data_IF_938339155766
#
_entry.id   IF_938339155766
#
_cell.length_a   1.000
_cell.length_b   1.000
_cell.length_c   1.000
_cell.angle_alpha   90.00
_cell.angle_beta   90.00
_cell.angle_gamma   90.00
#
_symmetry.space_group_name_H-M   'P 1'
#
loop_
_entity.id
_entity.type
_entity.pdbx_description
1 polymer ?
#
# COMPACT_ATOMS: atom_id res chain seq x y z
N UNK A 1 12.27 -1.12 58.01
CA UNK A 1 12.62 -0.36 56.81
C UNK A 1 12.51 -0.77 55.24
N UNK A 2 11.45 -0.51 54.68
CA UNK A 2 10.96 -0.82 53.40
C UNK A 2 11.84 -0.66 52.08
N UNK A 3 11.63 -2.13 51.44
CA UNK A 3 12.45 -2.35 50.17
C UNK A 3 11.47 -1.40 49.35
N UNK A 4 12.03 -0.30 48.80
CA UNK A 4 11.34 0.21 47.88
C UNK A 4 11.50 0.05 46.72
N UNK A 5 10.88 -0.78 46.16
CA UNK A 5 10.71 -1.63 44.37
C UNK A 5 10.54 -0.40 43.31
N UNK A 6 11.56 0.25 42.79
CA UNK A 6 10.79 1.28 41.63
C UNK A 6 10.37 0.24 40.61
N UNK A 7 9.26 0.04 40.44
CA UNK A 7 8.75 -0.36 39.18
C UNK A 7 9.47 0.38 37.90
N UNK A 8 9.43 -0.87 36.88
CA UNK A 8 10.40 0.11 35.61
C UNK A 8 8.71 0.50 35.16
N UNK A 9 8.67 1.69 34.71
CA UNK A 9 7.78 2.32 33.99
C UNK A 9 7.80 1.98 32.18
N UNK A 10 6.98 1.00 31.70
CA UNK A 10 6.71 0.88 30.51
C UNK A 10 6.75 1.77 29.39
N UNK A 11 8.16 1.69 28.90
CA UNK A 11 8.99 2.48 28.10
C UNK A 11 8.39 1.90 26.66
N UNK A 12 7.45 1.05 26.42
CA UNK A 12 6.38 0.29 25.44
C UNK A 12 5.52 0.90 24.80
N UNK A 13 5.89 2.82 24.44
CA UNK A 13 5.39 2.96 23.23
C UNK A 13 6.35 2.75 22.25
N UNK A 14 6.59 1.47 21.59
CA UNK A 14 6.76 0.76 20.71
C UNK A 14 6.23 1.08 19.25
N UNK A 15 5.50 1.82 18.81
CA UNK A 15 5.14 2.15 17.53
C UNK A 15 4.18 1.49 17.27
N UNK A 16 2.75 1.59 17.54
CA UNK A 16 1.57 1.16 17.54
C UNK A 16 1.84 0.31 16.17
N UNK A 17 1.57 -1.18 15.99
CA UNK A 17 1.56 -1.62 14.54
C UNK A 17 0.97 -1.08 14.13
N UNK A 18 0.69 -1.00 12.92
CA UNK A 18 -0.57 -0.80 12.23
C UNK A 18 -1.40 -2.22 12.38
N UNK A 19 -2.77 -2.15 13.00
CA UNK A 19 -3.63 -3.11 13.22
C UNK A 19 -4.33 -2.82 12.03
N UNK A 20 -5.41 -4.14 11.58
CA UNK A 20 -6.86 -4.23 11.02
C UNK A 20 -7.85 -3.20 11.43
N UNK A 21 -7.57 -2.53 12.74
CA UNK A 21 -8.50 -1.62 12.89
C UNK A 21 -8.79 -0.58 12.15
N UNK A 22 -7.33 -0.20 11.60
CA UNK A 22 -7.47 1.25 11.07
C UNK A 22 -8.55 1.41 9.56
N UNK A 23 -8.77 0.42 9.28
CA UNK A 23 -9.86 0.08 7.85
C UNK A 23 -10.44 -1.00 8.45
N UNK A 24 -11.33 -1.23 8.63
CA UNK A 24 -12.24 -2.13 9.28
C UNK A 24 -13.38 -2.42 8.12
N UNK A 25 -13.49 -3.66 8.91
CA UNK A 25 -14.33 -4.60 7.44
C UNK A 25 -15.79 -4.20 6.63
N UNK A 26 -16.21 -2.75 7.67
CA UNK A 26 -17.36 -1.80 7.15
C UNK A 26 -16.77 -0.74 6.48
N UNK A 27 -15.88 -0.77 6.28
CA UNK A 27 -15.18 0.09 5.88
C UNK A 27 -15.45 1.27 4.83
N UNK A 28 -16.52 2.77 4.93
CA UNK A 28 -17.16 3.10 3.68
C UNK A 28 -15.91 4.32 2.86
N UNK A 29 -15.61 4.19 2.26
CA UNK A 29 -14.63 4.99 1.51
C UNK A 29 -15.79 6.34 1.38
N UNK A 30 -14.82 7.56 1.88
CA UNK A 30 -15.53 8.58 1.48
C UNK A 30 -14.93 9.41 -0.13
N UNK A 31 -15.84 10.61 -0.44
CA UNK A 31 -15.47 10.83 -1.15
C UNK A 31 -14.41 11.32 -1.57
N UNK A 32 -13.88 10.64 -3.12
CA UNK A 32 -12.62 11.65 -3.45
C UNK A 32 -12.42 12.16 -4.27
N UNK A 33 -10.99 13.36 -3.89
CA UNK A 33 -11.21 14.23 -4.68
C UNK A 33 -9.99 14.12 -5.90
N UNK A 34 -10.21 14.11 -6.62
CA UNK A 34 -9.32 13.49 -8.25
C UNK A 34 -8.21 14.42 -8.25
N UNK A 35 -8.53 15.88 -8.48
CA UNK A 35 -7.46 16.63 -8.27
C UNK A 35 -5.97 16.13 -7.07
N UNK A 36 -6.72 16.20 -5.85
CA UNK A 36 -5.50 15.77 -4.84
C UNK A 36 -5.05 14.61 -5.14
N UNK A 37 -5.71 13.44 -5.15
CA UNK A 37 -5.49 12.29 -6.11
C UNK A 37 -4.10 12.12 -6.93
N UNK A 38 -4.09 13.01 -7.71
CA UNK A 38 -3.44 13.20 -8.95
C UNK A 38 -2.26 13.46 -8.22
N UNK A 39 -1.85 14.41 -7.18
CA UNK A 39 -0.68 15.32 -6.61
C UNK A 39 0.00 14.16 -5.48
N UNK A 40 -1.23 13.23 -4.89
CA UNK A 40 -0.32 12.16 -4.14
C UNK A 40 -0.06 11.43 -4.80
N UNK A 41 -0.52 10.74 -6.59
CA UNK A 41 -0.06 9.79 -7.22
C UNK A 41 1.23 10.45 -7.36
N UNK A 42 1.14 11.61 -8.19
CA UNK A 42 2.72 12.22 -8.30
C UNK A 42 3.72 12.15 -7.74
N UNK A 43 3.35 12.46 -6.18
CA UNK A 43 4.51 12.26 -4.89
C UNK A 43 5.17 10.81 -4.63
N UNK A 44 4.05 9.95 -4.86
CA UNK A 44 4.35 9.08 -3.93
C UNK A 44 4.20 7.35 -5.17
N UNK A 45 3.64 7.66 -6.01
CA UNK A 45 3.73 6.19 -7.24
C UNK A 45 4.01 6.60 -8.38
N UNK A 46 3.99 7.76 -9.29
CA UNK A 46 4.62 7.89 -10.52
C UNK A 46 6.02 7.85 -10.49
N UNK A 47 7.12 7.34 -9.99
CA UNK A 47 8.14 7.27 -10.25
C UNK A 47 8.48 5.77 -10.14
N UNK A 48 7.56 4.93 -9.72
CA UNK A 48 7.56 3.50 -9.92
C UNK A 48 6.89 2.81 -10.65
N UNK A 49 5.07 3.67 -11.11
CA UNK A 49 3.99 3.20 -11.58
C UNK A 49 3.30 4.11 -13.02
N UNK A 50 2.75 4.08 -13.68
CA UNK A 50 2.08 4.79 -14.40
C UNK A 50 0.36 4.26 -14.73
N UNK A 51 -0.05 5.46 -15.41
CA UNK A 51 -1.76 5.32 -15.40
C UNK A 51 -1.28 5.42 -16.82
N UNK A 52 -1.46 3.94 -17.45
CA UNK A 52 -1.59 4.45 -19.11
C UNK A 52 -2.50 3.28 -19.76
N UNK A 53 -3.44 3.18 -20.31
CA UNK A 53 -4.24 2.20 -21.32
C UNK A 53 -3.56 1.24 -21.91
N UNK A 54 -2.10 1.57 -22.49
CA UNK A 54 -1.63 0.95 -23.47
C UNK A 54 -0.54 -0.27 -22.28
N UNK A 55 -0.64 -0.43 -21.79
CA UNK A 55 0.99 -0.73 -20.74
C UNK A 55 2.16 -0.65 -20.96
N UNK A 56 2.35 0.49 -21.83
CA UNK A 56 3.99 0.84 -22.72
C UNK A 56 4.68 1.87 -21.45
N UNK A 57 5.62 1.82 -21.91
CA UNK A 57 6.56 2.98 -20.78
C UNK A 57 6.54 4.04 -21.80
N UNK A 58 6.41 5.26 -21.42
CA UNK A 58 5.96 6.52 -21.95
C UNK A 58 6.98 7.52 -21.07
N UNK A 59 8.03 8.86 -21.98
CA UNK A 59 8.20 10.08 -21.69
C UNK A 59 8.06 10.23 -20.31
N UNK A 60 8.64 10.71 -19.39
CA UNK A 60 7.94 10.91 -17.98
C UNK A 60 7.11 9.28 -16.87
N UNK A 61 7.15 8.69 -17.57
CA UNK A 61 7.06 7.23 -17.18
C UNK A 61 8.04 6.19 -16.87
N UNK A 62 8.04 5.31 -15.83
CA UNK A 62 9.09 4.41 -15.55
C UNK A 62 8.21 3.05 -15.03
N UNK A 63 7.71 2.04 -15.71
CA UNK A 63 7.34 0.96 -15.16
C UNK A 63 8.35 -0.19 -14.08
N UNK A 64 8.75 1.17 -13.31
CA UNK A 64 9.64 -0.44 -12.07
C UNK A 64 8.80 -1.39 -11.42
N UNK A 65 7.31 -0.65 -11.30
CA UNK A 65 6.02 -0.91 -10.91
C UNK A 65 5.68 -1.73 -12.44
N UNK A 66 3.65 -2.34 -12.36
CA UNK A 66 2.99 -2.67 -13.28
C UNK A 66 2.43 -1.25 -13.59
N UNK A 67 1.65 -0.89 -14.43
CA UNK A 67 0.82 -0.10 -14.86
C UNK A 67 -0.48 -0.05 -13.66
N UNK A 68 -0.74 1.33 -13.32
CA UNK A 68 -1.88 1.20 -12.46
C UNK A 68 -3.58 1.15 -13.20
N UNK A 69 -3.19 1.45 -14.56
CA UNK A 69 -4.79 1.74 -14.98
C UNK A 69 -5.35 0.31 -14.84
N UNK A 70 -6.76 0.57 -14.81
CA UNK A 70 -7.60 -0.44 -14.55
C UNK A 70 -7.79 -0.85 -13.35
N UNK A 71 -6.67 -0.59 -12.09
CA UNK A 71 -6.11 -1.52 -11.04
C UNK A 71 -7.57 -1.95 -10.08
N UNK A 72 -8.63 -0.71 -10.17
CA UNK A 72 -9.82 -1.05 -9.26
C UNK A 72 -10.62 -2.27 -9.70
N UNK A 73 -11.04 -3.27 -8.83
CA UNK A 73 -11.52 -4.64 -9.40
C UNK A 73 -10.24 -5.97 -9.91
N UNK A 74 -9.60 -5.43 -10.01
CA UNK A 74 -8.13 -6.35 -10.77
C UNK A 74 -7.68 -7.28 -9.77
N UNK A 75 -7.76 -8.35 -9.87
CA UNK A 75 -6.77 -9.21 -9.21
C UNK A 75 -5.40 -9.13 -8.87
N UNK A 76 -4.77 -8.91 -7.69
CA UNK A 76 -3.29 -8.91 -7.23
C UNK A 76 -2.43 -9.64 -8.07
N UNK A 77 -1.49 -9.05 -8.26
CA UNK A 77 -0.32 -9.98 -9.89
C UNK A 77 -0.42 -10.39 -10.72
N UNK A 78 -2.29 -10.13 -11.61
CA UNK A 78 -2.77 -10.72 -12.66
C UNK A 78 -2.24 -9.84 -13.96
N UNK A 79 -1.60 -9.05 -13.65
CA UNK A 79 -1.27 -7.83 -15.11
C UNK A 79 -0.01 -8.68 -15.36
N UNK A 80 -0.02 -8.54 -16.86
CA UNK A 80 0.84 -9.24 -17.64
C UNK A 80 2.12 -8.34 -17.54
N UNK A 81 3.43 -9.42 -17.51
CA UNK A 81 4.99 -8.38 -17.31
C UNK A 81 5.13 -7.10 -17.79
N UNK A 82 5.18 -6.20 -17.68
CA UNK A 82 5.24 -5.10 -18.47
C UNK A 82 6.38 -3.73 -17.64
N UNK A 83 6.39 -5.11 -16.14
CA UNK A 83 7.37 -3.98 -14.88
C UNK A 83 8.83 -4.89 -15.24
N UNK A 84 9.48 -3.91 -14.78
CA UNK A 84 10.88 -3.83 -14.71
C UNK A 84 10.65 -4.96 -13.14
N UNK A 85 10.69 -4.59 -12.45
CA UNK A 85 10.66 -5.82 -11.22
C UNK A 85 9.57 -6.68 -11.42
N UNK A 86 10.33 -7.91 -10.94
CA UNK A 86 9.08 -8.88 -10.95
C UNK A 86 8.05 -9.48 -9.65
N UNK A 87 6.96 -9.30 -10.24
CA UNK A 87 5.55 -9.10 -8.96
C UNK A 87 6.04 -10.27 -8.07
N UNK A 88 5.66 -9.84 -7.10
CA UNK A 88 6.12 -10.55 -5.68
C UNK A 88 5.37 -12.22 -5.54
N UNK A 89 5.67 -12.62 -5.39
CA UNK A 89 5.23 -14.38 -5.24
C UNK A 89 3.53 -14.31 -4.34
N UNK A 90 3.89 -13.47 -3.42
CA UNK A 90 2.80 -13.65 -2.42
C UNK A 90 2.08 -12.97 -2.48
N UNK A 91 1.85 -11.82 -3.51
CA UNK A 91 0.72 -10.82 -4.13
C UNK A 91 0.15 -11.67 -5.38
N UNK A 92 0.61 -12.68 -5.90
CA UNK A 92 -0.21 -13.28 -7.28
C UNK A 92 -0.99 -14.29 -6.22
N UNK A 93 -0.54 -14.73 -5.52
CA UNK A 93 -1.54 -15.92 -4.35
C UNK A 93 -2.08 -15.91 -3.72
N UNK A 94 -2.25 -14.59 -3.21
CA UNK A 94 -3.09 -14.23 -2.85
C UNK A 94 -4.42 -13.93 -2.52
N UNK A 95 -4.76 -13.70 -3.97
CA UNK A 95 -6.11 -13.95 -4.64
C UNK A 95 -7.12 -12.46 -3.70
N UNK A 96 -6.10 -11.40 -3.66
CA UNK A 96 -6.65 -10.06 -3.14
C UNK A 96 -7.34 -9.79 -4.44
N UNK A 97 -8.50 -8.87 -4.36
CA UNK A 97 -9.15 -8.25 -5.88
C UNK A 97 -8.73 -6.43 -5.05
N UNK A 98 -8.53 -5.73 -5.49
CA UNK A 98 -8.31 -4.51 -5.49
C UNK A 98 -9.64 -3.57 -5.20
N UNK A 99 -10.17 -3.59 -4.07
CA UNK A 99 -11.40 -2.81 -3.84
C UNK A 99 -11.29 -1.81 -2.90
N UNK A 100 -12.13 -1.01 -2.12
CA UNK A 100 -12.17 0.53 -1.28
C UNK A 100 -10.82 -0.29 -0.40
N UNK A 101 -11.66 -0.79 0.40
CA UNK A 101 -10.99 -1.59 1.36
C UNK A 101 -9.56 -2.48 1.73
N UNK A 102 -9.18 -3.40 0.40
CA UNK A 102 -8.19 -3.82 0.12
C UNK A 102 -7.15 -2.68 -0.50
N UNK A 103 -7.41 -2.04 -1.13
CA UNK A 103 -6.34 -1.04 -1.63
C UNK A 103 -5.87 0.59 -0.47
N UNK A 104 -7.08 0.49 0.73
CA UNK A 104 -6.65 1.09 1.65
C UNK A 104 -5.53 0.57 2.78
N UNK A 105 -5.88 -0.61 3.11
CA UNK A 105 -5.55 -1.24 3.79
C UNK A 105 -3.89 -1.41 3.02
N UNK A 106 -3.37 -1.91 2.18
CA UNK A 106 -2.46 -2.39 1.42
C UNK A 106 -1.61 -0.81 0.95
N UNK A 107 -2.08 0.28 1.14
CA UNK A 107 -1.52 1.91 0.63
C UNK A 107 -0.88 1.95 2.27
N UNK A 108 -1.57 1.69 3.01
CA UNK A 108 -1.21 2.37 4.68
C UNK A 108 -0.23 1.31 4.49
N UNK A 109 0.06 0.00 4.63
CA UNK A 109 1.29 -0.59 4.77
C UNK A 109 1.45 -1.97 4.43
N UNK A 110 1.99 -1.63 3.30
CA UNK A 110 2.12 -2.92 1.72
C UNK A 110 2.64 -4.05 2.38
N UNK A 111 3.73 -3.46 3.34
CA UNK A 111 4.69 -5.12 3.92
C UNK A 111 3.75 -5.87 4.90
N UNK A 112 3.15 -4.71 5.89
CA UNK A 112 2.36 -5.74 6.61
C UNK A 112 1.22 -6.04 6.03
N UNK A 113 0.23 -5.54 5.38
CA UNK A 113 -0.65 -6.06 4.40
C UNK A 113 -0.58 -7.55 3.45
N UNK A 114 0.82 -7.83 2.99
CA UNK A 114 1.30 -8.79 2.38
C UNK A 114 1.79 -9.90 3.66
N UNK A 115 2.19 -9.98 4.48
CA UNK A 115 2.81 -10.25 6.00
C UNK A 115 4.45 -10.55 5.43
N UNK A 116 4.90 -10.38 4.52
CA UNK A 116 5.90 -10.76 3.61
C UNK A 116 6.15 -9.97 2.89
N UNK A 117 8.04 -10.13 2.62
CA UNK A 117 8.54 -9.17 1.89
C UNK A 117 7.84 -8.87 0.41
N UNK A 118 7.52 -7.66 0.05
CA UNK A 118 7.39 -7.28 -1.40
C UNK A 118 8.33 -6.67 -2.04
N UNK A 119 7.99 -6.99 -3.44
CA UNK A 119 8.61 -5.79 -4.91
C UNK A 119 8.58 -4.23 -4.47
N UNK A 120 7.76 -3.72 -3.93
CA UNK A 120 7.13 -2.58 -4.19
C UNK A 120 7.77 -1.69 -2.56
N UNK A 121 8.77 -0.93 -3.07
CA UNK A 121 9.49 -0.50 -1.75
C UNK A 121 9.22 0.94 -1.26
N UNK A 122 7.56 0.72 -0.60
CA UNK A 122 6.81 1.82 -0.34
C UNK A 122 6.34 1.92 1.24
N UNK A 123 6.47 2.67 1.90
CA UNK A 123 6.35 2.57 3.54
C UNK A 123 4.89 2.58 3.66
N UNK A 124 4.03 3.42 2.81
CA UNK A 124 2.68 3.37 2.64
C UNK A 124 2.21 5.17 3.09
N UNK A 125 1.44 5.16 3.34
CA UNK A 125 0.82 6.34 3.69
C UNK A 125 0.41 6.93 5.00
N UNK A 126 0.84 7.34 6.08
CA UNK A 126 0.16 7.82 7.29
C UNK A 126 -1.31 8.43 7.29
N UNK A 127 -1.81 9.08 6.70
CA UNK A 127 -2.45 9.83 6.48
C UNK A 127 -3.33 9.91 4.89
N UNK A 128 -4.77 9.60 4.93
CA UNK A 128 -5.51 9.77 3.68
C UNK A 128 -6.33 10.60 3.46
N UNK A 129 -6.05 11.53 4.45
CA UNK A 129 -7.07 12.61 4.64
C UNK A 129 -6.60 13.60 4.68
#
# INVERSE_FOLDING_TARGET
MSRNSREPGSSQQRRRAFSDDDVPDDFVLPDGDVERGRILFKKHCAQCHCINQYNIQASGCTLLGPSLYGLYGRTAGAQPRNSLLPSSPTMKESGVVWTDITLMRYLKNPRAFAEHAISMNFRGLSEWQ
#
